data_IF_928642518949
#
_entry.id   IF_928642518949
#
_cell.length_a   1.000
_cell.length_b   1.000
_cell.length_c   1.000
_cell.angle_alpha   90.00
_cell.angle_beta   90.00
_cell.angle_gamma   90.00
#
_symmetry.space_group_name_H-M   'P 1'
#
loop_
_entity.id
_entity.type
_entity.pdbx_description
1 polymer ?
#
# COMPACT_ATOMS: atom_id res chain seq x y z
N UNK A 1 13.28 -2.95 -3.63
CA UNK A 1 13.88 -1.14 -3.49
C UNK A 1 13.04 -0.67 -4.67
N UNK A 2 12.13 -0.02 -4.12
CA UNK A 2 10.80 0.36 -4.75
C UNK A 2 11.81 2.25 -5.62
N UNK A 3 11.33 2.40 -6.98
CA UNK A 3 11.88 3.19 -7.84
C UNK A 3 11.32 4.10 -7.76
N UNK A 4 11.63 5.44 -7.02
CA UNK A 4 11.04 6.38 -6.80
C UNK A 4 10.39 7.60 -7.90
N UNK A 5 10.91 7.34 -9.00
CA UNK A 5 10.60 7.73 -10.26
C UNK A 5 9.17 7.05 -10.81
N UNK A 6 9.02 5.68 -10.16
CA UNK A 6 7.46 5.11 -10.98
C UNK A 6 6.32 5.38 -9.57
N UNK A 7 6.59 5.67 -8.53
CA UNK A 7 5.49 6.21 -7.52
C UNK A 7 5.52 7.19 -6.52
N UNK A 8 5.14 8.43 -6.92
CA UNK A 8 4.97 9.31 -6.62
C UNK A 8 3.77 9.18 -4.57
N UNK A 9 4.44 9.22 -4.01
CA UNK A 9 3.32 9.34 -2.82
C UNK A 9 3.16 10.69 -2.32
N UNK A 10 2.03 10.34 -1.78
CA UNK A 10 1.33 12.08 -1.43
C UNK A 10 1.82 12.27 0.10
N UNK A 11 1.75 11.02 0.90
CA UNK A 11 1.42 11.26 2.41
C UNK A 11 2.31 12.45 2.50
N UNK A 12 2.90 12.77 3.60
CA UNK A 12 1.83 12.27 4.91
C UNK A 12 0.69 12.65 5.31
N UNK A 13 -0.39 11.60 5.56
CA UNK A 13 -1.46 11.68 6.42
C UNK A 13 -1.26 11.65 7.59
N UNK A 14 -2.82 11.84 8.04
CA UNK A 14 -3.42 11.98 9.17
C UNK A 14 -3.83 10.49 9.60
N UNK A 15 -3.77 9.93 10.98
CA UNK A 15 -4.44 8.95 11.13
C UNK A 15 -5.99 9.16 11.46
N UNK A 16 -6.07 10.25 11.35
CA UNK A 16 -7.83 10.64 11.34
C UNK A 16 -8.59 10.59 9.79
N UNK A 17 -7.93 11.01 9.08
CA UNK A 17 -8.03 10.79 7.79
C UNK A 17 -7.91 9.69 6.84
N UNK A 18 -7.15 9.03 7.51
CA UNK A 18 -6.92 7.36 7.08
C UNK A 18 -8.13 6.55 8.00
N UNK A 19 -8.57 6.86 8.67
CA UNK A 19 -9.74 6.10 9.49
C UNK A 19 -10.61 6.77 8.62
N UNK A 20 -11.12 7.75 8.33
CA UNK A 20 -12.11 8.81 7.62
C UNK A 20 -12.90 7.90 6.33
N UNK A 21 -11.38 7.66 5.73
CA UNK A 21 -10.71 6.57 4.16
C UNK A 21 -10.83 5.05 4.32
N UNK A 22 -11.11 4.51 5.92
CA UNK A 22 -11.17 3.41 5.53
C UNK A 22 -13.06 2.81 6.42
N UNK A 23 -13.54 4.30 6.83
CA UNK A 23 -14.50 4.08 7.24
C UNK A 23 -14.40 3.09 8.24
N UNK A 24 -13.59 3.06 8.87
CA UNK A 24 -13.10 2.27 10.46
C UNK A 24 -13.28 2.91 11.49
N UNK A 25 -13.01 2.07 12.65
CA UNK A 25 -13.34 2.90 14.01
C UNK A 25 -11.03 2.99 14.65
N UNK A 26 -10.88 4.59 14.59
CA UNK A 26 -9.61 4.41 15.34
C UNK A 26 -9.29 4.64 16.45
N UNK A 27 -8.47 3.98 16.71
CA UNK A 27 -7.76 3.54 18.63
C UNK A 27 -6.22 4.65 18.73
N UNK A 28 -5.92 5.31 19.51
CA UNK A 28 -5.03 5.79 19.85
C UNK A 28 -4.94 7.39 19.22
N UNK A 29 -4.10 8.12 18.64
CA UNK A 29 -3.45 9.12 18.33
C UNK A 29 -4.07 9.77 17.07
N UNK A 30 -5.02 10.72 16.72
CA UNK A 30 -5.65 10.93 15.70
C UNK A 30 -4.37 11.77 15.04
N UNK A 31 -3.98 12.67 15.45
CA UNK A 31 -2.93 13.29 14.47
C UNK A 31 -1.91 13.14 14.69
N UNK A 32 -1.41 11.64 14.84
CA UNK A 32 -0.37 10.67 14.28
C UNK A 32 -0.17 11.38 12.71
N UNK A 33 1.17 11.31 12.12
CA UNK A 33 1.23 11.87 10.71
C UNK A 33 2.12 10.26 10.07
N UNK A 34 1.27 9.63 9.26
CA UNK A 34 1.86 8.50 8.45
C UNK A 34 2.02 9.08 6.68
N UNK A 35 3.42 8.38 7.04
CA UNK A 35 4.45 8.80 5.77
C UNK A 35 4.36 7.96 4.58
N UNK A 36 4.52 6.91 4.83
CA UNK A 36 4.32 5.38 3.97
C UNK A 36 3.18 4.16 4.46
N UNK A 37 3.40 3.44 3.87
CA UNK A 37 2.78 1.95 4.45
C UNK A 37 3.65 0.77 4.03
N UNK A 38 4.02 0.15 5.34
CA UNK A 38 5.04 -0.86 5.03
C UNK A 38 4.14 -2.50 6.02
N UNK A 39 5.23 -3.23 5.68
CA UNK A 39 4.40 -4.94 6.28
C UNK A 39 5.41 -4.55 7.77
N UNK A 40 4.63 -5.67 8.51
CA UNK A 40 4.60 -5.57 10.17
C UNK A 40 6.31 -5.89 10.31
N UNK A 41 6.89 -6.56 9.30
CA UNK A 41 8.60 -6.69 9.83
C UNK A 41 9.41 -5.82 9.33
N UNK A 42 8.81 -4.75 8.51
CA UNK A 42 9.76 -3.43 8.12
C UNK A 42 9.07 -2.42 8.87
N UNK A 43 8.14 -2.23 9.13
CA UNK A 43 7.25 -0.99 9.19
C UNK A 43 7.96 -0.58 10.50
N UNK A 44 8.41 1.03 10.25
CA UNK A 44 8.83 1.88 11.03
C UNK A 44 7.65 2.51 11.73
N UNK A 45 7.84 3.48 12.60
CA UNK A 45 7.53 4.60 13.38
C UNK A 45 6.34 5.63 13.07
N UNK A 46 6.34 5.50 11.70
CA UNK A 46 5.96 6.53 10.96
C UNK A 46 5.40 6.29 9.47
N UNK A 47 5.77 4.55 9.40
CA UNK A 47 4.39 4.00 8.63
C UNK A 47 3.43 3.22 9.17
N UNK A 48 2.42 2.80 8.49
CA UNK A 48 1.01 1.97 8.50
C UNK A 48 1.36 0.57 8.39
N UNK A 49 0.68 -0.03 8.89
CA UNK A 49 0.95 -1.71 8.04
C UNK A 49 -0.73 -2.20 8.61
N UNK A 50 -0.06 -3.50 8.39
CA UNK A 50 -1.92 -4.40 8.24
C UNK A 50 -1.86 -5.62 9.36
N UNK A 51 -2.75 -6.23 9.96
CA UNK A 51 -2.72 -7.47 10.33
C UNK A 51 -3.79 -7.89 10.22
N UNK A 52 -4.12 -9.35 9.89
CA UNK A 52 -4.77 -10.00 9.20
C UNK A 52 -5.52 -11.60 9.95
N UNK A 53 -3.89 -12.33 10.25
CA UNK A 53 -3.83 -13.72 10.32
C UNK A 53 -3.20 -13.75 11.62
N UNK A 54 -3.42 -14.71 12.85
CA UNK A 54 -3.42 -14.36 13.98
C UNK A 54 -2.22 -15.63 14.21
N UNK A 55 -1.36 -16.26 13.24
CA UNK A 55 -0.56 -16.79 13.52
C UNK A 55 1.25 -15.65 13.23
N UNK A 56 0.34 -14.51 12.44
CA UNK A 56 1.60 -13.34 12.91
C UNK A 56 1.48 -12.65 13.90
N UNK A 57 1.26 -13.31 14.85
CA UNK A 57 0.77 -12.06 16.37
C UNK A 57 2.39 -12.35 16.99
N UNK A 58 3.82 -12.96 16.64
CA UNK A 58 4.52 -12.21 17.15
C UNK A 58 5.32 -11.52 16.52
N UNK A 59 5.01 -10.84 14.87
CA UNK A 59 5.40 -9.76 14.35
C UNK A 59 4.59 -9.08 14.46
N UNK A 60 3.57 -8.71 15.22
CA UNK A 60 2.41 -7.61 15.63
C UNK A 60 2.97 -7.29 16.87
N UNK A 61 3.55 -8.19 18.06
CA UNK A 61 4.38 -8.10 18.97
C UNK A 61 5.62 -7.37 18.91
N UNK A 62 6.49 -7.44 17.85
CA UNK A 62 7.66 -6.99 17.45
C UNK A 62 7.48 -5.71 16.52
N UNK A 63 6.42 -5.28 15.81
CA UNK A 63 6.58 -3.97 14.96
C UNK A 63 6.73 -3.14 15.26
N UNK A 64 7.60 -1.91 15.15
CA UNK A 64 7.49 -0.70 14.75
C UNK A 64 6.58 0.38 14.40
N UNK A 65 5.54 -0.69 14.15
CA UNK A 65 4.59 0.43 13.02
C UNK A 65 4.02 1.83 13.97
N UNK A 66 4.07 2.37 13.38
CA UNK A 66 3.28 4.36 13.90
C UNK A 66 1.42 3.79 13.99
N UNK A 67 0.86 2.83 13.14
CA UNK A 67 -0.21 2.37 13.43
C UNK A 67 -0.07 1.40 12.53
N UNK A 68 -1.29 0.25 12.95
CA UNK A 68 -2.04 -0.74 12.66
C UNK A 68 -3.21 -0.79 12.18
N UNK A 69 -3.35 -1.44 11.03
CA UNK A 69 -4.92 -1.77 10.62
C UNK A 69 -5.41 -3.26 10.97
N UNK A 70 -6.52 -3.36 11.28
CA UNK A 70 -6.77 -4.96 11.85
C UNK A 70 -8.62 -4.78 12.11
N UNK A 71 -8.49 -6.59 11.79
CA UNK A 71 -10.22 -6.69 12.23
C UNK A 71 -11.05 -6.55 13.50
N UNK A 72 -12.10 -6.40 13.15
CA UNK A 72 -13.09 -6.20 14.18
C UNK A 72 -12.87 -7.78 15.40
N UNK A 73 -11.75 -8.53 14.83
CA UNK A 73 -11.16 -9.64 16.26
C UNK A 73 -10.65 -9.53 16.67
N UNK A 74 -10.21 -8.32 16.21
CA UNK A 74 -8.88 -8.34 17.13
C UNK A 74 -8.67 -6.66 17.71
N UNK A 75 -9.97 -6.11 18.13
CA UNK A 75 -10.24 -5.27 19.08
C UNK A 75 -8.97 -4.55 20.16
N UNK A 76 -7.60 -5.11 20.78
CA UNK A 76 -7.32 -4.82 21.64
C UNK A 76 -5.45 -5.80 20.89
N UNK A 77 -4.67 -4.33 21.41
CA UNK A 77 -3.16 -4.73 20.65
C UNK A 77 -2.89 -4.09 21.93
N UNK A 78 -1.86 -5.59 22.62
CA UNK A 78 -1.14 -4.89 23.83
C UNK A 78 0.23 -3.80 23.87
N UNK A 79 0.72 -4.17 22.37
CA UNK A 79 2.06 -3.42 22.08
C UNK A 79 1.93 -1.99 20.76
N UNK A 80 0.41 -1.92 20.41
CA UNK A 80 -0.12 -1.02 19.32
C UNK A 80 -0.53 -0.06 19.91
N UNK A 81 -0.03 1.04 20.09
CA UNK A 81 -0.70 2.25 20.49
C UNK A 81 -1.95 2.65 19.63
N UNK A 82 -1.78 2.83 17.99
CA UNK A 82 -2.40 3.44 17.09
C UNK A 82 -3.06 2.17 16.30
N UNK A 83 -4.27 2.10 16.60
CA UNK A 83 -4.77 0.84 15.23
C UNK A 83 -6.44 1.49 14.93
N UNK A 84 -6.63 1.05 14.37
CA UNK A 84 -7.43 1.15 12.92
C UNK A 84 -8.56 -0.12 12.66
N UNK A 85 -9.76 0.07 13.47
CA UNK A 85 -10.60 -1.41 13.10
C UNK A 85 -11.63 -1.17 11.91
N UNK A 86 -11.27 -2.52 11.24
CA UNK A 86 -12.09 -2.21 9.66
C UNK A 86 -13.06 -3.85 9.97
N UNK A 87 -13.17 -4.04 9.17
CA UNK A 87 -14.06 -5.15 8.51
C UNK A 87 -12.99 -6.22 7.77
N UNK A 88 -12.79 -5.33 6.61
CA UNK A 88 -11.64 -6.24 6.23
C UNK A 88 -10.11 -5.77 5.77
N UNK A 89 -9.02 -6.02 6.79
CA UNK A 89 -7.50 -5.66 6.65
C UNK A 89 -6.95 -5.60 5.39
N UNK A 90 -6.99 -6.62 4.67
CA UNK A 90 -6.44 -6.53 3.36
C UNK A 90 -7.59 -5.26 2.29
N UNK A 91 -8.67 -5.15 2.37
CA UNK A 91 -9.48 -4.43 1.99
C UNK A 91 -8.82 -2.53 2.33
N UNK A 92 -8.72 -2.86 3.73
CA UNK A 92 -8.08 -2.05 3.98
C UNK A 92 -6.43 -1.18 3.43
N UNK A 93 -5.81 -2.01 3.25
CA UNK A 93 -4.74 -1.89 3.43
C UNK A 93 -4.40 -1.67 1.91
N UNK A 94 -5.15 -2.07 0.95
CA UNK A 94 -5.22 -1.51 -0.63
C UNK A 94 -5.50 -0.53 -0.83
N UNK A 95 -7.25 -0.14 -0.16
CA UNK A 95 -7.75 1.48 -0.08
C UNK A 95 -6.46 2.40 0.29
N UNK A 96 -6.07 2.20 1.16
CA UNK A 96 -4.84 2.72 2.26
C UNK A 96 -3.75 3.27 1.34
N UNK A 97 -2.83 2.33 0.30
CA UNK A 97 -1.74 1.70 -0.54
C UNK A 97 -2.37 2.67 -1.68
N UNK A 98 -3.37 2.92 -2.64
CA UNK A 98 -4.00 3.20 -3.06
C UNK A 98 -4.24 4.75 -3.12
N UNK A 99 -4.54 5.54 -1.88
CA UNK A 99 -4.57 6.55 -1.22
C UNK A 99 -3.28 7.38 -0.81
N UNK A 100 -1.92 6.56 -0.89
CA UNK A 100 -1.00 7.00 -0.43
C UNK A 100 -0.20 7.51 -2.14
N UNK A 101 -0.70 6.31 -3.17
CA UNK A 101 -0.22 6.33 -4.54
C UNK A 101 -1.48 5.89 -5.52
N UNK A 102 -1.98 7.11 -5.24
CA UNK A 102 -2.96 7.40 -6.65
C UNK A 102 -2.44 7.04 -8.07
N UNK A 103 -0.97 7.71 -8.18
CA UNK A 103 -0.63 7.62 -9.45
C UNK A 103 -0.07 6.33 -9.90
N UNK A 104 -0.53 4.82 -9.31
CA UNK A 104 -0.38 3.95 -9.77
C UNK A 104 -0.89 3.31 -10.85
N UNK A 105 -1.19 4.26 -11.94
CA UNK A 105 -1.74 4.28 -13.46
C UNK A 105 0.10 3.12 -13.94
N UNK A 106 -0.26 2.36 -14.70
CA UNK A 106 -0.16 1.48 -15.69
C UNK A 106 0.32 2.90 -16.37
N UNK A 107 1.54 2.89 -16.82
CA UNK A 107 1.74 3.84 -17.84
C UNK A 107 0.91 3.18 -18.96
N UNK A 108 -0.21 4.40 -19.84
CA UNK A 108 -1.11 4.39 -20.68
C UNK A 108 0.08 3.89 -22.15
N UNK A 109 0.51 2.81 -21.91
CA UNK A 109 1.12 1.75 -23.56
C UNK A 109 -0.01 2.03 -23.90
N UNK A 110 -0.48 3.15 -24.43
CA UNK A 110 -1.47 2.66 -25.51
C UNK A 110 -0.06 2.68 -27.01
N UNK A 111 0.12 1.52 -27.17
CA UNK A 111 0.38 1.52 -28.51
C UNK A 111 -0.70 2.16 -29.66
N UNK A 112 0.26 3.07 -30.06
CA UNK A 112 -0.70 3.39 -31.54
C UNK A 112 0.10 2.16 -32.62
N UNK A 113 -1.05 2.09 -33.55
CA UNK A 113 -0.82 1.20 -35.24
C UNK A 113 0.26 2.19 -35.72
N UNK A 114 0.90 2.97 -35.43
CA UNK A 114 2.03 4.03 -35.78
C UNK A 114 3.51 3.68 -35.07
N UNK A 115 3.47 2.77 -34.32
CA UNK A 115 4.31 2.77 -33.06
C UNK A 115 5.10 1.16 -33.68
N UNK A 116 4.61 0.60 -34.62
CA UNK A 116 4.68 -1.11 -34.66
C UNK A 116 6.19 -1.08 -35.61
N UNK A 117 6.87 -0.23 -35.73
CA UNK A 117 7.89 -0.46 -37.21
C UNK A 117 9.16 0.59 -36.73
N UNK A 118 9.19 1.23 -35.23
CA UNK A 118 10.86 1.63 -35.15
C UNK A 118 11.75 0.87 -34.96
N UNK A 119 12.61 0.54 -35.59
CA UNK A 119 13.83 0.14 -35.21
C UNK A 119 13.97 -1.28 -35.21
N UNK A 120 13.04 -1.89 -35.87
CA UNK A 120 13.51 -3.91 -36.38
C UNK A 120 14.53 -4.21 -37.09
N UNK A 121 15.49 -4.79 -37.02
CA UNK A 121 16.32 -5.11 -37.89
C UNK A 121 15.76 -5.67 -39.08
N UNK A 122 16.29 -6.22 -39.95
CA UNK A 122 15.05 -6.95 -41.10
C UNK A 122 15.48 -8.51 -40.96
N UNK A 123 16.24 -8.59 -40.17
CA UNK A 123 16.68 -10.42 -39.92
C UNK A 123 15.75 -10.59 -39.12
N UNK A 124 15.09 -10.03 -38.02
CA UNK A 124 13.72 -10.75 -36.70
C UNK A 124 12.50 -10.99 -37.71
N UNK A 125 12.07 -12.09 -37.69
CA UNK A 125 10.59 -12.77 -37.70
C UNK A 125 9.98 -12.34 -36.97
N UNK A 126 9.04 -11.24 -36.28
CA UNK A 126 7.95 -11.60 -35.28
C UNK A 126 7.09 -11.70 -35.56
N UNK A 127 6.08 -12.78 -35.20
CA UNK A 127 4.81 -13.31 -35.51
C UNK A 127 3.77 -11.58 -35.01
N UNK A 128 2.28 -11.90 -35.38
CA UNK A 128 1.41 -11.13 -35.55
C UNK A 128 1.25 -10.27 -33.45
N UNK A 129 1.57 -11.69 -32.96
CA UNK A 129 1.12 -11.51 -31.22
C UNK A 129 2.24 -11.33 -30.58
N UNK A 130 3.95 -10.79 -31.07
CA UNK A 130 4.68 -10.76 -30.32
C UNK A 130 5.13 -9.49 -29.96
N UNK A 131 5.24 -9.35 -29.04
CA UNK A 131 5.60 -8.03 -27.57
C UNK A 131 7.41 -7.86 -27.34
N UNK A 132 8.07 -7.20 -27.73
CA UNK A 132 9.53 -7.11 -27.59
C UNK A 132 9.82 -6.19 -26.81
#
# INVERSE_FOLDING_TARGET
MIDKDFYKNLGPFTLFDLSLKLEGSLFGDKEKKIFDVAPLDTATETEISFFHNSRYKHELQNTAAGAVIVSKSFKKLENVKNFIVVDDPYVGMAKIASFFYPKCEYQDFYFDSSDSTRDLDKSVKCSKDVFI
#
